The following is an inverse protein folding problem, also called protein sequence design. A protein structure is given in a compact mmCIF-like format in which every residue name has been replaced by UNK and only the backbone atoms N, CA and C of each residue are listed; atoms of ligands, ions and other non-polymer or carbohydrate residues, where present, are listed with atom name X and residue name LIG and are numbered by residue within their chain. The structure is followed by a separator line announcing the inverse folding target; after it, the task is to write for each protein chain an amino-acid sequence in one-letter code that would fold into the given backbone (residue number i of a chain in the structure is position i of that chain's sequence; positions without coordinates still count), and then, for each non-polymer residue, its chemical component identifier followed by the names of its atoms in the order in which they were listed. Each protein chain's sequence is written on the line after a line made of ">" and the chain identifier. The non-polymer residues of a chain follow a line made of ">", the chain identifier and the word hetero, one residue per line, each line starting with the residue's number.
data_IF_899710792644
#
_entry.id   IF_899710792644
#
_cell.length_a   1.000
_cell.length_b   1.000
_cell.length_c   1.000
_cell.angle_alpha   90.00
_cell.angle_beta   90.00
_cell.angle_gamma   90.00
#
_symmetry.space_group_name_H-M   'P 1'
#
loop_
_entity.id
_entity.type
_entity.pdbx_description
1 polymer ?
#
# COMPACT_ATOMS: atom_id res chain seq x y z
N UNK A 1 -19.11 45.14 24.28
CA UNK A 1 -19.89 43.84 24.24
C UNK A 1 -19.84 42.90 22.91
N UNK A 2 -19.60 43.09 21.50
CA UNK A 2 -19.61 42.21 20.67
C UNK A 2 -18.69 41.97 20.24
N UNK A 3 -17.65 42.73 20.05
CA UNK A 3 -15.78 42.25 20.45
C UNK A 3 -15.79 40.86 20.82
N UNK A 4 -15.88 41.00 22.34
CA UNK A 4 -15.32 39.62 23.28
C UNK A 4 -16.42 38.69 22.90
N UNK A 5 -17.38 38.42 22.20
CA UNK A 5 -18.26 37.40 21.69
C UNK A 5 -17.61 36.78 20.28
N UNK A 6 -17.22 37.53 19.88
CA UNK A 6 -16.52 37.25 18.47
C UNK A 6 -15.13 36.18 18.82
N UNK A 7 -14.43 36.94 19.48
CA UNK A 7 -13.23 36.46 20.37
C UNK A 7 -13.16 34.97 20.88
N UNK A 8 -14.40 35.25 21.87
CA UNK A 8 -14.79 33.36 22.45
C UNK A 8 -15.48 32.50 20.94
N UNK A 9 -16.33 32.87 20.58
CA UNK A 9 -16.39 32.72 19.27
C UNK A 9 -15.18 32.04 18.08
N UNK A 10 -14.33 32.58 18.10
CA UNK A 10 -13.11 32.44 17.17
C UNK A 10 -12.22 31.29 17.74
N UNK A 11 -12.13 31.69 19.27
CA UNK A 11 -11.43 30.53 20.26
C UNK A 11 -12.02 29.36 20.26
N UNK A 12 -13.19 28.89 20.35
CA UNK A 12 -13.92 27.73 20.22
C UNK A 12 -14.24 27.17 19.12
N UNK A 13 -14.12 28.15 17.92
CA UNK A 13 -13.52 27.69 16.55
C UNK A 13 -12.20 27.09 16.31
N UNK A 14 -11.33 28.01 16.73
CA UNK A 14 -9.64 26.58 16.58
C UNK A 14 -9.86 25.96 17.37
N UNK A 15 -10.15 25.97 18.93
CA UNK A 15 -10.53 24.48 19.58
C UNK A 15 -10.73 23.71 18.78
N UNK A 16 -12.14 23.70 18.11
CA UNK A 16 -12.94 22.49 17.30
C UNK A 16 -12.06 21.95 16.00
N UNK A 17 -11.40 22.84 15.85
CA UNK A 17 -10.20 22.34 14.73
C UNK A 17 -9.17 21.85 15.42
N UNK A 18 -8.55 22.24 16.24
CA UNK A 18 -7.49 21.30 17.03
C UNK A 18 -8.14 20.33 17.24
N UNK A 19 -8.89 20.01 18.19
CA UNK A 19 -9.48 18.84 18.62
C UNK A 19 -10.05 18.19 17.72
N UNK A 20 -10.29 18.34 16.22
CA UNK A 20 -11.03 17.42 15.08
C UNK A 20 -9.61 16.59 14.66
N UNK A 21 -8.58 17.88 14.74
CA UNK A 21 -6.94 16.98 14.32
C UNK A 21 -5.95 16.43 15.39
N UNK A 22 -6.67 16.44 16.56
CA UNK A 22 -6.27 16.10 17.60
C UNK A 22 -6.74 14.56 18.12
N UNK A 23 -8.04 14.21 17.80
CA UNK A 23 -8.87 13.05 17.89
C UNK A 23 -8.40 12.12 17.22
N UNK A 24 -7.65 11.79 16.41
CA UNK A 24 -7.27 10.51 15.43
C UNK A 24 -6.58 9.77 16.60
N UNK A 25 -6.48 8.86 17.14
CA UNK A 25 -5.71 7.44 17.46
C UNK A 25 -4.25 7.40 16.26
N UNK A 26 -4.56 7.15 15.07
CA UNK A 26 -3.90 6.92 13.84
C UNK A 26 -3.51 7.78 13.09
N UNK A 27 -2.62 8.42 12.53
CA UNK A 27 -1.59 9.23 11.21
C UNK A 27 -1.01 8.35 10.61
N UNK A 28 -1.30 8.41 9.52
CA UNK A 28 -0.51 8.08 8.34
C UNK A 28 0.04 8.93 7.42
N UNK A 29 1.15 8.86 7.68
CA UNK A 29 1.84 10.50 6.64
C UNK A 29 2.10 9.69 5.30
N UNK A 30 2.24 10.11 4.34
CA UNK A 30 3.38 10.25 3.22
C UNK A 30 4.39 10.99 3.04
N UNK A 31 5.43 10.56 2.87
CA UNK A 31 6.35 11.63 2.21
C UNK A 31 7.26 10.95 0.82
N UNK A 32 8.30 11.83 0.27
CA UNK A 32 9.35 11.13 -0.80
C UNK A 32 10.49 11.75 -0.03
N UNK A 33 11.52 10.88 -0.79
CA UNK A 33 12.87 11.23 -0.90
C UNK A 33 13.60 10.78 -2.30
N UNK A 34 14.14 11.52 -2.86
CA UNK A 34 15.42 11.04 -3.96
C UNK A 34 16.46 10.68 -3.05
N UNK A 35 16.73 9.32 -4.17
CA UNK A 35 18.35 8.48 -3.56
C UNK A 35 18.95 8.01 -4.55
N UNK A 36 20.30 7.91 -4.82
CA UNK A 36 21.19 7.46 -5.51
C UNK A 36 20.57 6.01 -5.60
N UNK A 37 20.99 5.26 -7.28
CA UNK A 37 21.29 3.98 -7.04
C UNK A 37 21.38 3.42 -8.37
N UNK A 38 21.07 2.22 -8.78
CA UNK A 38 21.17 1.57 -10.21
C UNK A 38 20.24 2.33 -11.14
N UNK A 39 20.77 2.40 -12.46
CA UNK A 39 19.68 2.05 -13.35
C UNK A 39 19.11 0.56 -13.63
N UNK A 40 18.00 0.51 -13.73
CA UNK A 40 17.50 -1.05 -13.65
C UNK A 40 17.61 -1.26 -14.95
N UNK A 41 17.71 -0.88 -15.70
CA UNK A 41 18.57 -1.59 -17.47
C UNK A 41 19.63 -1.62 -17.70
N UNK A 42 20.66 -0.44 -17.23
CA UNK A 42 21.69 -0.19 -17.10
C UNK A 42 22.63 0.13 -15.87
N UNK A 43 22.91 -1.53 -15.36
CA UNK A 43 23.17 -1.72 -14.13
C UNK A 43 24.77 -0.92 -13.74
N UNK A 44 25.83 -0.66 -14.82
CA UNK A 44 26.81 0.07 -14.15
C UNK A 44 26.62 1.87 -14.23
N UNK A 45 25.39 2.38 -14.73
CA UNK A 45 24.60 3.75 -14.65
C UNK A 45 23.98 3.85 -13.31
N UNK A 46 24.40 5.30 -12.48
CA UNK A 46 24.25 5.51 -11.62
C UNK A 46 22.79 6.43 -11.39
N UNK A 47 21.93 6.33 -11.33
CA UNK A 47 20.33 6.94 -11.55
C UNK A 47 20.44 7.89 -10.07
N UNK A 48 19.44 8.70 -10.03
CA UNK A 48 18.41 8.94 -8.68
C UNK A 48 17.04 8.61 -8.93
N UNK A 49 16.69 7.88 -7.62
CA UNK A 49 14.76 7.74 -8.31
C UNK A 49 14.17 7.88 -7.06
N UNK A 50 12.72 7.90 -7.11
CA UNK A 50 11.75 8.67 -6.22
C UNK A 50 11.66 7.19 -4.67
N UNK A 51 12.09 7.57 -3.62
CA UNK A 51 11.16 6.64 -2.73
C UNK A 51 10.04 7.46 -2.02
N UNK A 52 9.00 6.59 -1.87
CA UNK A 52 7.78 6.67 -1.11
C UNK A 52 7.64 6.26 0.22
N UNK A 53 7.15 7.08 1.03
CA UNK A 53 7.64 6.65 2.39
C UNK A 53 6.40 6.82 3.43
N UNK A 54 6.07 5.89 4.00
CA UNK A 54 4.62 5.31 4.66
C UNK A 54 4.98 5.55 6.30
N UNK A 55 4.81 6.84 6.75
CA UNK A 55 5.18 6.90 8.25
C UNK A 55 3.74 6.35 9.02
N UNK A 56 3.61 5.82 10.26
CA UNK A 56 2.19 5.51 10.73
C UNK A 56 2.60 5.69 11.90
N UNK A 57 2.01 6.51 12.96
CA UNK A 57 2.03 7.24 13.99
C UNK A 57 0.84 7.01 14.95
N UNK A 58 1.05 6.13 16.30
CA UNK A 58 0.16 6.04 17.67
C UNK A 58 -0.17 7.65 17.86
N UNK A 59 -1.00 8.26 18.23
CA UNK A 59 -0.99 9.43 18.85
C UNK A 59 -2.12 9.25 20.37
N UNK A 60 -1.92 8.09 20.43
CA UNK A 60 -2.24 7.55 21.70
C UNK A 60 -1.54 7.15 22.91
N UNK A 61 -2.66 7.23 24.13
CA UNK A 61 -2.05 5.85 25.21
C UNK A 61 -2.54 4.88 25.16
N UNK A 62 -2.66 4.27 23.99
CA UNK A 62 -3.05 2.82 23.96
C UNK A 62 -2.39 1.78 23.09
N UNK A 63 -2.02 0.69 23.19
CA UNK A 63 -1.14 0.23 21.97
C UNK A 63 -1.96 -0.66 21.22
N UNK A 64 -1.82 -0.16 19.61
CA UNK A 64 -2.44 -0.30 18.66
C UNK A 64 -1.57 -1.72 17.44
N UNK A 65 -2.82 -2.43 17.29
CA UNK A 65 -1.87 -3.38 15.78
C UNK A 65 -3.25 -3.16 14.86
N UNK A 66 -2.55 -3.29 13.42
CA UNK A 66 -3.59 -3.45 12.41
C UNK A 66 -2.71 -3.85 11.37
N UNK A 67 -3.41 -4.17 10.08
CA UNK A 67 -3.35 -4.68 8.77
C UNK A 67 -2.07 -3.51 8.46
N UNK A 68 -1.32 -3.60 7.64
CA UNK A 68 -0.88 -2.98 6.85
C UNK A 68 -1.45 -2.09 5.94
N UNK A 69 -1.26 -1.25 5.21
CA UNK A 69 -2.11 -0.92 4.23
C UNK A 69 -1.80 -0.86 2.92
N UNK A 70 -0.45 -1.17 2.96
CA UNK A 70 0.33 -1.67 1.67
C UNK A 70 1.53 -2.41 2.20
N UNK A 71 0.88 -4.12 1.23
CA UNK A 71 1.88 -5.27 0.88
C UNK A 71 2.92 -4.77 0.51
N UNK A 72 3.96 -5.30 0.26
CA UNK A 72 5.71 -5.10 -0.23
C UNK A 72 6.61 -6.34 0.11
N UNK A 73 7.06 -6.89 -0.97
CA UNK A 73 8.51 -7.30 -1.41
C UNK A 73 9.52 -6.67 -1.38
N UNK A 74 10.87 -6.51 -0.48
CA UNK A 74 11.65 -6.33 -0.60
C UNK A 74 11.57 -4.21 -1.09
N UNK A 75 10.64 -3.88 -0.21
CA UNK A 75 10.42 -2.41 -0.76
C UNK A 75 9.59 -1.77 -2.56
N UNK A 76 9.38 -2.86 -2.49
CA UNK A 76 8.67 -2.51 -3.89
C UNK A 76 6.87 -2.51 -3.93
N UNK A 77 6.28 -1.85 -4.81
CA UNK A 77 4.58 -1.29 -4.51
C UNK A 77 4.18 -2.34 -5.33
N UNK A 78 2.96 -3.31 -4.50
CA UNK A 78 2.36 -4.32 -5.08
C UNK A 78 1.27 -3.63 -6.09
N UNK A 79 0.76 -3.88 -7.08
CA UNK A 79 0.11 -4.09 -8.06
C UNK A 79 -1.12 -4.70 -8.85
N UNK A 80 -2.22 -4.46 -9.28
CA UNK A 80 -3.36 -5.19 -9.16
C UNK A 80 -3.24 -6.36 -10.78
N UNK A 81 -2.70 -5.59 -11.34
CA UNK A 81 -2.08 -6.69 -12.23
C UNK A 81 -0.57 -7.36 -12.25
N UNK A 82 -0.32 -8.34 -12.21
CA UNK A 82 0.54 -9.27 -12.22
C UNK A 82 1.07 -8.56 -10.68
N UNK A 83 0.46 -9.47 -9.78
CA UNK A 83 0.90 -10.15 -8.38
C UNK A 83 2.60 -10.25 -8.45
N UNK A 84 3.44 -9.61 -7.25
CA UNK A 84 4.94 -9.84 -7.69
C UNK A 84 5.50 -11.75 -7.35
N UNK A 85 4.84 -12.66 -7.84
CA UNK A 85 4.80 -13.92 -7.84
C UNK A 85 3.96 -14.52 -9.57
N UNK A 86 3.15 -13.56 -9.92
CA UNK A 86 2.46 -13.94 -11.07
C UNK A 86 2.61 -15.32 -12.45
N UNK A 87 3.51 -14.99 -12.63
CA UNK A 87 4.57 -15.35 -13.49
C UNK A 87 5.01 -16.53 -13.24
N UNK A 88 5.18 -17.76 -13.54
CA UNK A 88 6.32 -18.73 -13.38
C UNK A 88 7.13 -18.88 -13.91
N UNK A 89 8.52 -18.75 -12.80
CA UNK A 89 9.93 -18.50 -13.32
C UNK A 89 10.25 -18.67 -14.68
N UNK A 90 9.68 -19.60 -15.51
CA UNK A 90 10.23 -19.97 -17.13
C UNK A 90 9.09 -18.49 -17.82
N UNK A 91 8.20 -17.76 -17.38
CA UNK A 91 7.48 -16.64 -18.26
C UNK A 91 8.56 -15.69 -17.93
N UNK A 92 9.05 -15.45 -16.76
CA UNK A 92 10.33 -14.40 -16.60
C UNK A 92 11.60 -14.62 -17.31
N UNK A 93 12.24 -16.15 -17.32
CA UNK A 93 13.11 -16.47 -18.58
C UNK A 93 12.91 -16.51 -19.91
N UNK A 94 10.89 -15.83 -20.45
CA UNK A 94 10.76 -15.53 -21.51
C UNK A 94 11.33 -14.45 -21.95
N UNK A 95 12.25 -14.31 -23.29
CA UNK A 95 13.48 -12.84 -23.60
C UNK A 95 11.90 -12.18 -23.59
N UNK A 96 10.43 -12.61 -24.44
CA UNK A 96 9.34 -11.31 -24.33
C UNK A 96 8.89 -10.52 -23.33
N UNK A 97 9.39 -11.28 -22.17
CA UNK A 97 8.98 -10.26 -20.73
C UNK A 97 9.86 -9.29 -20.45
N UNK A 98 11.30 -9.49 -20.88
CA UNK A 98 12.34 -8.39 -20.57
C UNK A 98 11.97 -7.01 -21.85
N UNK A 99 11.31 -7.11 -23.17
CA UNK A 99 11.27 -6.83 -23.87
C UNK A 99 9.83 -6.27 -23.24
N UNK A 100 8.53 -6.55 -22.74
CA UNK A 100 7.78 -5.81 -22.19
C UNK A 100 7.73 -4.76 -21.36
N UNK A 101 9.36 -5.29 -20.40
CA UNK A 101 9.45 -4.31 -18.88
C UNK A 101 10.03 -3.13 -20.28
N UNK A 102 10.79 -2.87 -21.22
CA UNK A 102 11.45 -2.16 -21.97
C UNK A 102 10.38 -1.24 -22.57
N UNK A 103 9.59 -1.83 -23.41
CA UNK A 103 8.61 -1.26 -24.23
C UNK A 103 7.08 -0.58 -23.43
N UNK A 104 7.49 -0.44 -21.67
CA UNK A 104 6.19 0.12 -21.21
C UNK A 104 5.60 1.81 -21.76
N UNK A 105 4.64 1.59 -21.59
CA UNK A 105 3.96 3.48 -22.35
C UNK A 105 4.83 4.40 -21.84
N UNK A 106 4.53 5.53 -22.54
CA UNK A 106 4.74 6.91 -22.05
C UNK A 106 3.70 7.43 -21.66
N UNK A 107 3.76 8.18 -20.29
CA UNK A 107 2.39 8.73 -19.99
C UNK A 107 2.67 10.28 -19.62
N UNK A 108 3.20 10.89 -20.08
CA UNK A 108 3.70 12.20 -19.48
C UNK A 108 3.25 13.34 -19.57
N UNK A 109 1.72 13.12 -20.53
CA UNK A 109 0.50 13.97 -20.28
C UNK A 109 -0.01 13.84 -19.66
N UNK A 110 -0.49 12.39 -19.02
CA UNK A 110 -1.48 12.33 -18.21
C UNK A 110 -1.03 12.37 -16.70
N UNK A 111 -2.15 12.60 -15.90
CA UNK A 111 -2.48 12.52 -14.57
C UNK A 111 -2.95 11.26 -14.01
N UNK A 112 -2.11 11.17 -12.84
CA UNK A 112 -3.10 9.38 -12.07
C UNK A 112 -3.61 9.92 -11.00
N UNK A 113 -4.06 9.66 -10.06
CA UNK A 113 -4.59 9.17 -8.68
C UNK A 113 -4.15 7.80 -7.94
N UNK A 114 -2.91 8.00 -7.77
CA UNK A 114 -2.38 6.26 -6.89
C UNK A 114 -2.67 5.63 -5.73
N UNK A 115 -3.75 5.24 -5.53
CA UNK A 115 -4.61 4.47 -4.40
C UNK A 115 -4.18 3.61 -4.03
N UNK A 116 -3.62 3.70 -2.41
CA UNK A 116 -2.77 2.91 -1.59
C UNK A 116 -3.88 2.46 -0.67
N UNK A 117 -3.56 0.73 -0.45
CA UNK A 117 -4.35 0.15 0.48
C UNK A 117 -5.80 0.11 0.09
N UNK A 118 -6.63 0.14 -1.78
CA UNK A 118 -7.27 -0.67 -1.67
C UNK A 118 -7.47 -1.79 -1.73
N UNK A 119 -8.53 -2.84 -1.21
CA UNK A 119 -8.63 -4.05 -1.47
C UNK A 119 -7.66 -4.75 -2.91
N UNK A 120 -7.52 -5.49 -2.96
CA UNK A 120 -7.13 -6.53 -3.77
C UNK A 120 -7.17 -7.86 -3.82
N UNK A 121 -8.44 -8.43 -3.42
CA UNK A 121 -8.80 -9.28 -3.48
C UNK A 121 -8.14 -9.92 -2.06
N UNK A 122 -6.97 -10.46 -1.88
CA UNK A 122 -6.21 -10.97 -0.93
C UNK A 122 -5.32 -10.35 -0.73
N UNK A 123 -4.77 -9.27 -0.76
CA UNK A 123 -3.62 -8.35 -1.14
C UNK A 123 -3.67 -6.63 -1.11
N UNK A 124 -3.05 -5.93 0.16
CA UNK A 124 -3.57 -4.50 0.06
C UNK A 124 -2.15 -3.58 -0.91
N UNK A 125 -2.92 -3.69 -2.35
CA UNK A 125 -1.90 -3.31 -3.59
C UNK A 125 -2.14 -1.53 -3.10
N UNK A 126 -1.16 -1.08 -4.65
CA UNK A 126 -1.83 -0.12 -5.13
C UNK A 126 -2.29 0.16 -6.53
N UNK A 127 -3.10 1.29 -6.88
CA UNK A 127 -4.11 1.31 -7.77
C UNK A 127 -3.75 2.30 -8.60
N UNK A 128 -3.40 2.36 -9.87
CA UNK A 128 -2.90 4.09 -10.67
C UNK A 128 -4.69 4.00 -11.04
N UNK A 129 -4.68 5.40 -11.51
CA UNK A 129 -6.36 5.19 -12.07
C UNK A 129 -6.00 6.55 -13.05
N UNK A 130 -6.34 7.09 -13.73
CA UNK A 130 -6.22 8.55 -14.82
C UNK A 130 -7.39 9.42 -13.36
N UNK A 131 -6.98 10.55 -13.36
CA UNK A 131 -7.93 11.62 -12.63
C UNK A 131 -9.14 11.67 -13.04
N UNK A 132 -9.16 11.53 -14.21
CA UNK A 132 -10.68 11.65 -14.87
C UNK A 132 -11.62 10.67 -14.76
N UNK A 133 -11.25 9.27 -14.75
CA UNK A 133 -11.48 8.13 -14.72
C UNK A 133 -12.71 8.11 -13.10
N UNK A 134 -13.90 7.74 -13.38
CA UNK A 134 -14.59 7.35 -12.49
C UNK A 134 -14.70 5.71 -12.11
N UNK A 135 -13.86 6.09 -10.93
CA UNK A 135 -14.38 4.13 -9.74
C UNK A 135 -15.69 3.60 -9.79
N UNK A 136 -16.40 4.06 -9.95
CA UNK A 136 -18.08 4.23 -9.72
C UNK A 136 -18.58 3.19 -11.11
N UNK A 137 -18.16 3.29 -12.18
CA UNK A 137 -18.66 3.03 -13.46
C UNK A 137 -17.70 2.24 -14.48
N UNK A 138 -16.13 2.42 -13.98
CA UNK A 138 -15.14 1.87 -15.07
C UNK A 138 -14.07 0.53 -14.07
N UNK A 139 -14.56 -0.57 -14.28
CA UNK A 139 -14.06 -1.78 -13.68
C UNK A 139 -12.85 -2.56 -14.55
N UNK A 140 -12.69 -1.47 -15.43
CA UNK A 140 -11.27 -1.45 -15.89
C UNK A 140 -10.00 -1.63 -15.90
N UNK A 141 -9.00 -2.08 -15.49
CA UNK A 141 -7.57 -1.93 -14.81
C UNK A 141 -6.85 -1.40 -16.56
N UNK A 142 -6.27 0.19 -16.11
CA UNK A 142 -5.79 0.53 -16.80
C UNK A 142 -4.37 0.22 -17.14
N UNK A 143 -3.91 0.35 -18.54
CA UNK A 143 -2.84 -0.26 -19.18
C UNK A 143 -1.36 0.32 -18.20
N UNK A 144 -1.69 1.22 -17.69
CA UNK A 144 -0.67 1.47 -17.18
C UNK A 144 -0.01 0.80 -15.78
N UNK A 145 -1.61 -0.18 -15.10
CA UNK A 145 -0.90 -0.94 -14.34
C UNK A 145 -0.67 -1.90 -14.40
N UNK A 146 -0.43 -2.23 -15.80
CA UNK A 146 0.40 -3.48 -16.09
C UNK A 146 2.02 -2.87 -16.82
N UNK A 147 1.92 -2.01 -16.75
CA UNK A 147 3.21 -1.37 -17.53
C UNK A 147 4.49 -1.26 -16.01
N UNK A 148 3.45 -0.62 -14.95
CA UNK A 148 4.54 -0.57 -13.85
C UNK A 148 4.39 -2.21 -13.33
N UNK A 149 3.86 -3.07 -12.64
CA UNK A 149 3.60 -4.19 -12.50
C UNK A 149 4.82 -5.01 -13.31
N UNK A 150 5.06 -5.11 -14.44
CA UNK A 150 6.23 -5.34 -15.28
C UNK A 150 7.85 -5.20 -15.06
N UNK A 151 7.23 -3.92 -14.38
CA UNK A 151 8.55 -3.36 -13.98
C UNK A 151 8.92 -3.40 -12.70
N UNK A 152 7.79 -3.88 -11.70
CA UNK A 152 8.25 -4.00 -10.29
C UNK A 152 8.35 -5.45 -10.50
N UNK A 153 8.17 -6.51 -10.87
CA UNK A 153 8.06 -7.70 -10.79
C UNK A 153 10.17 -7.82 -11.84
N UNK A 154 10.07 -7.61 -12.74
CA UNK A 154 11.47 -7.51 -12.95
C UNK A 154 12.31 -6.79 -12.35
N UNK A 155 12.69 -5.53 -11.58
CA UNK A 155 12.87 -5.06 -10.38
C UNK A 155 12.80 -6.02 -9.33
N UNK A 156 12.08 -6.68 -9.03
CA UNK A 156 11.82 -7.94 -7.90
C UNK A 156 12.80 -8.65 -8.27
N UNK A 157 12.64 -9.61 -9.42
CA UNK A 157 13.65 -10.92 -9.97
C UNK A 157 14.58 -11.03 -10.15
N UNK A 158 14.93 -9.57 -10.69
CA UNK A 158 16.61 -8.69 -10.76
C UNK A 158 17.38 -8.86 -9.76
N UNK A 159 16.97 -8.22 -8.51
CA UNK A 159 17.16 -8.28 -7.06
C UNK A 159 17.18 -9.56 -5.84
N UNK A 160 16.39 -10.82 -5.88
CA UNK A 160 16.11 -11.94 -5.39
C UNK A 160 16.70 -12.63 -5.71
N UNK A 161 17.60 -13.67 -4.49
CA UNK A 161 18.14 -14.30 -5.30
C UNK A 161 16.79 -15.44 -5.10
N UNK A 162 17.04 -16.88 -5.87
CA UNK A 162 16.36 -18.15 -5.52
C UNK A 162 16.11 -18.74 -4.35
N UNK A 163 16.66 -18.28 -3.38
CA UNK A 163 17.12 -18.85 -1.77
C UNK A 163 15.89 -17.96 -0.91
N UNK A 164 15.79 -16.70 -1.32
CA UNK A 164 14.67 -15.94 -0.50
C UNK A 164 13.13 -16.08 -1.01
N UNK A 165 13.07 -16.81 -2.00
CA UNK A 165 11.58 -17.49 -2.66
C UNK A 165 11.24 -18.38 -1.94
N UNK A 166 12.31 -19.38 -1.37
CA UNK A 166 11.75 -20.24 -0.18
C UNK A 166 11.36 -20.20 1.14
N UNK A 167 11.44 -18.95 1.43
CA UNK A 167 10.97 -18.37 2.71
C UNK A 167 9.28 -19.00 3.15
N UNK A 168 8.86 -19.17 3.57
CA UNK A 168 7.17 -19.42 3.89
C UNK A 168 6.74 -17.70 4.06
N UNK A 169 7.23 -16.87 4.06
CA UNK A 169 7.31 -15.51 4.22
C UNK A 169 6.17 -14.99 3.05
N UNK A 170 6.50 -15.75 2.03
CA UNK A 170 5.16 -15.25 0.59
C UNK A 170 4.01 -15.82 0.73
N UNK A 171 3.23 -16.36 1.91
CA UNK A 171 1.40 -16.43 1.70
C UNK A 171 1.00 -15.58 1.56
N UNK A 172 0.30 -15.28 0.64
CA UNK A 172 -0.21 -13.90 -0.90
C UNK A 172 -1.77 -13.96 0.40
N UNK A 173 -2.26 -14.98 0.78
CA UNK A 173 -3.72 -14.82 1.70
C UNK A 173 -3.35 -15.52 2.97
N UNK A 174 -4.06 -15.31 3.84
CA UNK A 174 -4.18 -15.80 5.16
C UNK A 174 -5.30 -16.90 5.09
N UNK A 175 -5.35 -17.94 5.49
CA UNK A 175 -6.23 -19.18 5.74
C UNK A 175 -6.65 -18.57 7.25
N UNK A 176 -8.05 -19.38 7.40
CA UNK A 176 -8.75 -18.84 8.90
C UNK A 176 -7.68 -19.13 9.38
N UNK A 177 -7.05 -20.36 9.64
CA UNK A 177 -6.43 -21.01 10.67
C UNK A 177 -5.06 -19.68 10.89
N UNK A 178 -5.10 -18.91 9.78
CA UNK A 178 -3.58 -17.93 9.95
C UNK A 178 -3.97 -16.78 11.20
N UNK A 179 -4.93 -16.15 10.95
CA UNK A 179 -5.38 -15.50 12.21
C UNK A 179 -5.86 -15.25 13.56
N UNK A 180 -4.73 -16.80 14.47
CA UNK A 180 -4.76 -16.72 15.46
C UNK A 180 -3.75 -15.37 16.07
N UNK A 181 -4.32 -14.96 18.16
CA UNK A 181 -3.12 -14.09 18.04
C UNK A 181 -1.46 -14.42 18.01
N UNK A 182 -1.03 -15.76 18.36
CA UNK A 182 -0.07 -16.56 18.12
C UNK A 182 0.57 -16.31 17.01
N UNK A 183 0.06 -16.66 15.48
CA UNK A 183 0.53 -16.73 14.54
C UNK A 183 0.53 -15.52 14.28
N UNK A 184 -0.05 -14.44 14.10
CA UNK A 184 -0.14 -12.94 13.57
C UNK A 184 0.90 -12.07 14.12
N UNK A 185 1.48 -12.74 16.03
CA UNK A 185 2.51 -11.72 16.22
C UNK A 185 3.98 -12.51 15.96
N UNK A 186 4.01 -13.65 15.69
CA UNK A 186 5.36 -14.66 15.43
C UNK A 186 5.65 -15.10 13.96
N UNK A 187 4.56 -15.36 13.03
CA UNK A 187 4.70 -15.48 11.98
C UNK A 187 4.12 -14.85 10.80
N UNK A 188 3.07 -14.13 11.25
CA UNK A 188 2.95 -13.00 10.08
C UNK A 188 3.11 -11.64 10.39
N UNK A 189 4.05 -11.12 11.55
CA UNK A 189 4.11 -10.07 12.27
C UNK A 189 4.34 -8.67 10.89
N UNK A 190 5.21 -9.03 10.00
CA UNK A 190 5.30 -8.31 8.82
C UNK A 190 4.33 -7.31 8.02
N UNK A 191 3.46 -8.59 7.88
CA UNK A 191 2.20 -7.98 7.46
C UNK A 191 1.01 -6.98 8.27
N UNK A 192 1.66 -7.00 9.38
CA UNK A 192 0.94 -5.81 10.55
C UNK A 192 1.35 -4.93 10.56
N UNK A 193 0.96 -4.02 11.38
CA UNK A 193 1.99 -2.94 11.87
C UNK A 193 1.46 -2.71 13.44
N UNK A 194 2.60 -3.16 14.23
CA UNK A 194 2.28 -3.01 15.80
C UNK A 194 3.06 -1.53 16.30
N UNK A 195 2.06 -0.95 16.96
CA UNK A 195 2.36 0.45 17.62
C UNK A 195 2.45 0.47 19.04
N UNK A 196 3.61 1.15 19.96
CA UNK A 196 2.96 1.02 20.81
C UNK A 196 2.90 2.55 21.27
N UNK A 197 2.03 2.81 22.39
CA UNK A 197 1.49 4.42 22.65
C UNK A 197 3.52 5.21 22.60
N UNK A 198 2.82 6.00 21.56
CA UNK A 198 3.65 7.11 20.88
C UNK A 198 4.79 6.55 20.12
N UNK A 199 4.29 5.69 19.10
CA UNK A 199 5.54 4.85 18.52
C UNK A 199 5.07 5.00 17.22
N UNK A 200 6.42 5.40 16.53
CA UNK A 200 6.45 5.65 15.16
C UNK A 200 7.05 3.94 14.00
N UNK A 201 6.13 3.63 13.29
CA UNK A 201 6.76 2.97 12.24
C UNK A 201 6.59 3.47 11.08
N UNK A 202 8.02 3.30 10.35
CA UNK A 202 8.26 3.38 8.77
C UNK A 202 8.28 2.47 8.04
N UNK A 203 7.82 2.17 6.87
CA UNK A 203 7.35 1.72 5.35
C UNK A 203 8.49 3.07 3.94
N UNK A 204 9.37 1.98 3.27
CA UNK A 204 9.68 2.29 2.42
C UNK A 204 9.70 2.03 1.04
N UNK A 205 8.99 2.69 -0.14
CA UNK A 205 8.91 1.62 -1.04
C UNK A 205 9.65 2.81 -2.16
N UNK A 206 10.68 1.78 -3.21
CA UNK A 206 10.76 2.06 -4.24
C UNK A 206 10.09 2.18 -5.54
N UNK A 207 9.81 3.41 -5.93
CA UNK A 207 8.75 3.91 -6.87
C UNK A 207 9.60 4.73 -8.21
N UNK A 208 10.76 3.82 -8.60
CA UNK A 208 11.44 4.46 -9.66
C UNK A 208 10.73 3.98 -11.08
N UNK A 209 9.55 2.74 -10.74
CA UNK A 209 8.65 2.13 -12.19
C UNK A 209 7.74 3.27 -12.78
N UNK A 210 7.12 4.81 -11.65
CA UNK A 210 6.55 5.53 -11.90
C UNK A 210 7.44 6.86 -12.53
N UNK A 211 8.77 6.70 -12.30
CA UNK A 211 9.60 7.67 -12.77
C UNK A 211 10.49 7.07 -14.50
N UNK A 212 10.10 5.63 -14.78
CA UNK A 212 10.11 5.50 -15.83
C UNK A 212 8.89 5.58 -16.93
N UNK A 213 7.68 5.54 -16.32
CA UNK A 213 6.81 5.75 -16.83
C UNK A 213 6.09 7.01 -16.97
N UNK A 214 6.85 8.14 -16.61
CA UNK A 214 7.14 9.57 -16.67
C UNK A 214 5.51 9.86 -16.15
N UNK A 215 4.53 9.75 -15.87
CA UNK A 215 2.89 10.19 -15.83
C UNK A 215 3.35 10.99 -14.28
N UNK A 216 2.36 11.95 -14.04
CA UNK A 216 2.25 12.99 -13.29
C UNK A 216 0.55 12.24 -11.90
N UNK A 217 1.50 12.04 -11.02
CA UNK A 217 1.08 10.81 -10.27
C UNK A 217 0.59 11.57 -8.57
N UNK A 218 -0.20 11.47 -8.28
CA UNK A 218 -0.92 11.84 -6.95
C UNK A 218 -1.07 10.66 -5.87
N UNK A 219 -0.51 10.52 -5.29
CA UNK A 219 -0.54 9.61 -4.10
C UNK A 219 -1.56 9.49 -2.99
N UNK A 220 -2.12 8.76 -2.34
CA UNK A 220 -3.01 8.80 -1.25
C UNK A 220 -3.61 7.67 -0.48
N UNK A 221 -3.44 7.48 0.66
CA UNK A 221 -4.16 6.39 1.33
C UNK A 221 -5.62 5.93 1.31
N UNK A 222 -6.12 5.23 0.77
CA UNK A 222 -7.74 4.58 0.66
C UNK A 222 -7.94 4.70 2.35
N UNK A 223 -8.92 5.60 3.05
CA UNK A 223 -9.54 5.90 4.25
C UNK A 223 -10.20 4.93 4.50
N UNK A 224 -10.60 4.15 3.69
CA UNK A 224 -11.27 2.58 4.39
C UNK A 224 -10.34 1.21 4.56
N UNK A 225 -8.90 1.85 4.78
CA UNK A 225 -7.94 0.58 4.34
C UNK A 225 -7.71 -0.41 5.99
N UNK A 226 -8.15 0.74 6.84
CA UNK A 226 -8.07 -0.13 8.51
C UNK A 226 -9.12 -0.66 8.90
N UNK A 227 -8.94 -1.95 8.00
CA UNK A 227 -10.39 -2.76 8.65
C UNK A 227 -10.05 -3.25 9.61
N UNK A 228 -11.02 -4.36 10.26
CA UNK A 228 -11.63 -5.23 11.19
C UNK A 228 -11.00 -6.85 10.83
N UNK A 229 -11.11 -6.51 9.62
CA UNK A 229 -11.33 -8.54 8.64
C UNK A 229 -9.96 -8.23 8.28
N UNK A 230 -10.19 -8.98 7.15
CA UNK A 230 -9.00 -9.16 6.26
C UNK A 230 -9.85 -10.56 5.53
N UNK A 231 -9.36 -10.44 4.22
CA UNK A 231 -9.89 -11.94 3.04
C UNK A 231 -8.89 -12.98 3.19
N UNK A 232 -9.80 -13.76 3.48
CA UNK A 232 -8.95 -14.88 3.35
C UNK A 232 -8.96 -16.35 2.31
N UNK A 233 -8.49 -16.84 1.68
CA UNK A 233 -8.39 -18.37 0.71
C UNK A 233 -9.87 -18.21 0.37
N UNK A 234 -10.07 -17.81 -1.01
CA UNK A 234 -11.38 -17.51 -0.88
C UNK A 234 -11.94 -19.14 -1.50
N UNK A 235 -13.22 -19.44 -1.19
CA UNK A 235 -14.01 -20.04 -1.06
C UNK A 235 -14.93 -20.64 -2.46
N UNK A 236 -14.85 -21.67 -3.02
CA UNK A 236 -15.59 -21.92 -3.92
C UNK A 236 -17.24 -22.03 -3.90
N UNK A 237 -18.14 -20.71 -4.47
CA UNK A 237 -19.76 -20.92 -3.96
C UNK A 237 -20.29 -21.84 -4.94
N UNK A 238 -21.06 -23.27 -4.20
CA UNK A 238 -21.47 -23.88 -5.28
C UNK A 238 -22.76 -23.07 -5.96
N UNK A 239 -23.36 -22.60 -5.20
CA UNK A 239 -24.95 -21.92 -5.36
C UNK A 239 -24.55 -20.69 -6.68
N UNK A 240 -23.74 -19.70 -6.61
CA UNK A 240 -23.18 -18.42 -7.09
C UNK A 240 -22.37 -19.33 -8.75
N UNK A 241 -21.92 -20.34 -8.43
CA UNK A 241 -20.77 -21.11 -9.67
C UNK A 241 -19.55 -20.15 -9.73
N UNK A 242 -19.12 -19.93 -8.62
CA UNK A 242 -17.49 -18.64 -8.57
C UNK A 242 -17.40 -18.84 -7.25
N UNK A 243 -15.93 -18.53 -7.00
CA UNK A 243 -14.83 -18.25 -5.80
C UNK A 243 -15.51 -16.81 -5.26
N UNK A 244 -15.70 -17.33 -3.54
CA UNK A 244 -15.92 -16.15 -3.27
C UNK A 244 -14.86 -15.33 -2.23
N UNK A 245 -14.77 -14.65 -2.04
CA UNK A 245 -13.61 -13.83 -1.13
C UNK A 245 -14.32 -14.04 0.77
N UNK A 246 -13.55 -14.57 1.33
CA UNK A 246 -14.47 -15.02 2.81
C UNK A 246 -13.58 -13.71 3.88
N UNK A 247 -14.82 -12.94 3.85
CA UNK A 247 -14.31 -12.03 5.05
C UNK A 247 -13.90 -12.64 6.65
N UNK A 248 -12.63 -12.57 7.09
CA UNK A 248 -12.47 -13.13 8.42
C UNK A 248 -12.46 -12.18 9.40
N UNK A 249 -12.93 -12.15 10.58
CA UNK A 249 -12.56 -11.03 11.21
C UNK A 249 -11.14 -11.23 12.10
N UNK A 250 -10.64 -10.26 12.45
CA UNK A 250 -9.05 -10.06 13.08
C UNK A 250 -9.42 -10.38 14.44
N UNK A 251 -8.44 -10.69 15.40
CA UNK A 251 -8.64 -10.97 17.14
C UNK A 251 -9.02 -9.80 17.63
N UNK A 252 -9.31 -9.33 18.60
CA UNK A 252 -9.80 -7.90 18.99
C UNK A 252 -7.58 -7.19 19.82
N UNK A 253 -7.34 -8.48 20.33
CA UNK A 253 -6.30 -8.28 20.60
C UNK A 253 -5.24 -9.54 20.19
N UNK A 254 -4.06 -8.45 20.32
CA UNK A 254 -3.03 -9.43 19.75
C UNK A 254 -1.60 -9.33 21.10
N UNK A 255 -1.36 -10.28 21.63
CA UNK A 255 -0.03 -9.90 22.88
C UNK A 255 -0.51 -8.62 23.56
N UNK A 256 0.09 -7.57 23.86
CA UNK A 256 -0.55 -6.27 24.66
C UNK A 256 -1.10 -5.28 23.41
N UNK A 257 -1.22 -5.56 22.32
CA UNK A 257 -1.93 -4.42 21.47
C UNK A 257 -3.56 -4.57 20.86
N UNK A 258 -4.09 -3.54 21.07
CA UNK A 258 -5.48 -3.50 20.62
C UNK A 258 -5.81 -3.57 19.24
N UNK A 259 -6.69 -4.23 18.33
CA UNK A 259 -6.90 -3.76 17.13
C UNK A 259 -7.50 -2.49 16.76
N UNK A 260 -6.88 -1.56 16.17
CA UNK A 260 -7.25 -0.48 15.49
C UNK A 260 -8.08 -1.19 14.43
N UNK A 261 -9.37 -0.42 14.54
CA UNK A 261 -10.11 0.27 13.38
C UNK A 261 -10.73 1.37 13.14
N UNK A 262 -10.31 2.06 12.28
CA UNK A 262 -11.01 3.53 12.72
C UNK A 262 -10.44 4.28 11.30
N UNK A 263 -11.21 5.70 11.79
CA UNK A 263 -10.59 7.04 10.63
C UNK A 263 -8.87 7.48 11.31
N UNK A 264 -8.23 7.33 10.11
CA UNK A 264 -7.23 7.80 10.55
C UNK A 264 -6.75 9.40 9.94
N UNK A 265 -6.18 10.18 9.98
CA UNK A 265 -5.31 11.14 9.35
C UNK A 265 -4.09 10.91 8.51
N UNK A 266 -4.51 10.96 7.19
CA UNK A 266 -3.71 11.75 6.04
C UNK A 266 -3.55 12.53 5.48
N UNK A 267 -2.06 12.34 4.51
CA UNK A 267 -1.82 13.96 4.02
C UNK A 267 -2.27 12.60 2.29
N UNK A 268 -1.78 13.37 1.09
CA UNK A 268 -1.72 13.51 -0.31
C UNK A 268 -0.54 13.89 -1.30
N UNK A 269 0.23 13.23 -1.70
CA UNK A 269 1.62 14.01 -2.45
C UNK A 269 1.26 14.25 -3.82
N UNK A 270 1.95 14.69 -4.47
CA UNK A 270 2.18 14.77 -5.92
C UNK A 270 3.41 14.78 -6.68
N UNK A 271 3.86 13.60 -7.33
CA UNK A 271 4.74 13.88 -7.86
C UNK A 271 4.81 14.17 -9.53
N UNK A 272 5.97 14.84 -10.05
CA UNK A 272 6.12 14.81 -11.47
C UNK A 272 7.25 14.13 -12.16
N UNK A 273 7.06 13.74 -13.05
CA UNK A 273 8.25 12.49 -13.26
C UNK A 273 8.58 13.52 -15.13
#
# INVERSE_FOLDING_TARGET
>A
MRTIKIHIGLFMLLSAINASLSSQNISIELSTKWVKGFDIFQKDSTICYPELIITYRNNSDTNYYFQKISNSRCGLPMLPCGTLLQYPIDEYLNPNYLKRTKTHGNYANEYYNVIIGRDMSFNKGWICMNDTTNIELEEEIEMINCDLADIYEYLYRENVSELLNNSESAKFYFSISDLTPAKILNEFREKFVFLMSGETYINTYNICGFQLVKGNFTFYIDPSSLKNYVNTTPVWDKNQLKYIEVKTALPKEVGEYKLYSGKFNSNKISIIF
#
